data_IF_138350540678
#
_entry.id   IF_138350540678
#
_cell.length_a   1.000
_cell.length_b   1.000
_cell.length_c   1.000
_cell.angle_alpha   90.00
_cell.angle_beta   90.00
_cell.angle_gamma   90.00
#
_symmetry.space_group_name_H-M   'P 1'
#
loop_
_entity.id
_entity.type
_entity.pdbx_description
1 polymer ?
#
# COMPACT_ATOMS: atom_id res chain seq x y z
N UNK A 1 -15.59 -0.37 -4.60
CA UNK A 1 -16.19 1.02 -4.37
C UNK A 1 -14.96 1.52 -4.30
N UNK A 2 -14.69 2.99 -4.55
CA UNK A 2 -13.36 3.57 -4.57
C UNK A 2 -13.76 4.96 -3.30
N UNK A 3 -12.96 4.74 -2.20
CA UNK A 3 -13.16 6.54 -1.39
C UNK A 3 -12.79 7.36 -2.32
N UNK A 4 -12.05 7.77 -3.22
CA UNK A 4 -12.05 8.52 -3.85
C UNK A 4 -13.39 8.68 -5.27
N UNK A 5 -14.74 8.57 -4.65
CA UNK A 5 -15.79 8.51 -5.81
C UNK A 5 -16.87 8.75 -4.94
N UNK A 6 -17.45 10.12 -6.00
CA UNK A 6 -18.81 10.47 -5.54
C UNK A 6 -19.83 9.68 -5.13
N UNK A 7 -20.14 8.38 -5.35
CA UNK A 7 -20.51 7.39 -4.47
C UNK A 7 -20.24 7.15 -3.11
N UNK A 8 -19.50 7.31 -2.90
CA UNK A 8 -18.37 6.82 -1.62
C UNK A 8 -18.71 7.64 -0.64
N UNK A 9 -18.49 9.26 -1.32
CA UNK A 9 -18.50 10.36 -0.29
C UNK A 9 -19.91 11.20 0.05
N UNK A 10 -20.38 10.97 -1.14
CA UNK A 10 -21.87 11.85 -0.95
C UNK A 10 -22.93 10.79 -0.32
N UNK A 11 -22.79 9.46 -0.75
CA UNK A 11 -23.86 8.25 -0.14
C UNK A 11 -23.67 7.55 0.89
N UNK A 12 -22.58 6.52 0.39
CA UNK A 12 -22.34 5.30 1.14
C UNK A 12 -21.88 6.01 2.56
N UNK A 13 -20.66 6.89 2.51
CA UNK A 13 -20.26 7.32 4.07
C UNK A 13 -21.06 8.07 4.74
N UNK A 14 -22.28 8.65 4.20
CA UNK A 14 -23.43 9.47 5.33
C UNK A 14 -24.38 8.82 5.32
N UNK A 15 -24.59 7.58 4.81
CA UNK A 15 -25.64 6.52 5.19
C UNK A 15 -24.67 5.95 6.03
N UNK A 16 -23.64 5.82 5.80
CA UNK A 16 -22.94 4.98 7.25
C UNK A 16 -23.05 5.75 8.22
N UNK A 17 -22.15 7.03 8.78
CA UNK A 17 -22.20 7.73 9.46
C UNK A 17 -23.63 7.83 10.03
N UNK A 18 -24.46 8.33 9.30
CA UNK A 18 -26.16 8.04 9.99
C UNK A 18 -26.26 6.63 11.00
N UNK A 19 -26.31 5.67 9.99
CA UNK A 19 -26.56 4.44 10.74
C UNK A 19 -25.61 4.29 12.10
N UNK A 20 -24.78 4.85 11.94
CA UNK A 20 -23.57 3.99 13.01
C UNK A 20 -23.85 5.00 14.53
N UNK A 21 -23.94 6.50 13.96
CA UNK A 21 -23.96 7.38 15.31
C UNK A 21 -25.52 6.98 15.79
N UNK A 22 -26.46 6.90 15.34
CA UNK A 22 -27.79 6.81 15.94
C UNK A 22 -28.12 5.30 16.88
N UNK A 23 -27.06 4.08 15.88
CA UNK A 23 -27.56 3.31 16.24
C UNK A 23 -26.65 2.91 17.93
N UNK A 24 -26.97 1.82 18.86
CA UNK A 24 -26.71 1.74 20.60
C UNK A 24 -25.54 0.77 19.87
N UNK A 25 -24.85 0.89 21.19
CA UNK A 25 -23.19 0.64 21.08
C UNK A 25 -23.32 -1.16 20.53
N UNK A 26 -24.25 -1.82 21.23
CA UNK A 26 -24.31 -3.23 21.22
C UNK A 26 -24.11 -3.58 19.18
N UNK A 27 -24.67 -2.70 18.51
CA UNK A 27 -25.01 -2.98 17.09
C UNK A 27 -24.23 -2.13 16.47
N UNK A 28 -23.00 -1.53 16.67
CA UNK A 28 -22.06 -0.95 15.74
C UNK A 28 -21.48 -1.97 15.46
N UNK A 29 -21.09 -2.63 15.92
CA UNK A 29 -20.13 -3.52 14.67
C UNK A 29 -21.27 -4.88 14.33
N UNK A 30 -22.17 -4.73 14.26
CA UNK A 30 -22.94 -5.11 12.76
C UNK A 30 -23.48 -4.17 11.88
N UNK A 31 -23.56 -3.04 12.49
CA UNK A 31 -23.56 -1.76 11.05
C UNK A 31 -22.64 -1.92 9.95
N UNK A 32 -20.76 -1.82 11.03
CA UNK A 32 -20.02 -1.84 9.68
C UNK A 32 -19.58 -3.12 9.42
N UNK A 33 -19.77 -4.41 10.18
CA UNK A 33 -19.99 -5.12 8.98
C UNK A 33 -20.42 -5.32 7.92
N UNK A 34 -21.67 -4.94 8.06
CA UNK A 34 -22.91 -5.18 7.22
C UNK A 34 -22.30 -4.32 6.09
N UNK A 35 -21.89 -2.72 6.23
CA UNK A 35 -21.44 -1.80 5.40
C UNK A 35 -20.11 -2.28 4.64
N UNK A 36 -19.36 -2.86 5.61
CA UNK A 36 -18.29 -3.24 4.37
C UNK A 36 -18.44 -4.52 3.82
N UNK A 37 -19.51 -5.34 4.01
CA UNK A 37 -19.30 -6.31 3.23
C UNK A 37 -20.43 -5.87 1.96
N UNK A 38 -20.84 -5.41 1.84
CA UNK A 38 -21.73 -4.19 0.96
C UNK A 38 -20.97 -3.29 0.24
N UNK A 39 -20.04 -2.78 1.25
CA UNK A 39 -18.86 -1.98 0.23
C UNK A 39 -17.73 -2.99 -0.75
N UNK A 40 -17.35 -3.86 -0.25
CA UNK A 40 -16.50 -4.70 -0.86
C UNK A 40 -17.44 -5.82 -1.73
N UNK A 41 -18.70 -5.82 -1.63
CA UNK A 41 -19.64 -6.58 -2.56
C UNK A 41 -20.28 -5.46 -3.62
N UNK A 42 -20.15 -4.08 -3.76
CA UNK A 42 -20.17 -3.79 -4.26
C UNK A 42 -18.71 -3.54 -5.58
N UNK A 43 -18.08 -3.57 -5.80
CA UNK A 43 -16.78 -4.31 -6.76
C UNK A 43 -16.93 -5.97 -7.18
N UNK A 44 -17.06 -6.38 -6.16
CA UNK A 44 -16.82 -8.22 -5.92
C UNK A 44 -18.02 -8.82 -5.63
N UNK A 45 -19.09 -9.11 -5.93
CA UNK A 45 -20.18 -9.47 -5.66
C UNK A 45 -20.29 -11.17 -5.81
N UNK A 46 -19.28 -11.92 -6.36
CA UNK A 46 -18.98 -13.49 -6.06
C UNK A 46 -17.64 -13.86 -4.90
N UNK A 47 -17.01 -12.88 -4.87
CA UNK A 47 -15.78 -13.07 -4.08
C UNK A 47 -15.80 -12.52 -2.55
N UNK A 48 -16.83 -11.82 -2.17
CA UNK A 48 -17.20 -11.66 -0.94
C UNK A 48 -17.59 -12.92 -0.43
N UNK A 49 -18.22 -14.06 -0.74
CA UNK A 49 -18.30 -15.78 -0.22
C UNK A 49 -16.49 -16.14 0.10
N UNK A 50 -15.56 -16.11 -0.93
CA UNK A 50 -14.66 -15.90 -0.52
C UNK A 50 -13.88 -15.42 0.80
N UNK A 51 -14.37 -14.07 0.98
CA UNK A 51 -13.85 -13.41 1.64
C UNK A 51 -14.16 -13.84 3.65
N UNK A 52 -15.73 -13.90 3.24
CA UNK A 52 -16.61 -14.98 4.59
C UNK A 52 -15.70 -16.22 4.78
N UNK A 53 -15.46 -17.05 3.83
CA UNK A 53 -15.11 -18.83 4.11
C UNK A 53 -13.59 -18.17 4.63
N UNK A 54 -12.91 -17.20 4.14
CA UNK A 54 -11.52 -17.19 4.58
C UNK A 54 -11.59 -16.34 5.89
N UNK A 55 -12.49 -15.79 6.42
CA UNK A 55 -12.72 -15.68 7.60
C UNK A 55 -13.29 -16.69 8.78
N UNK A 56 -14.40 -17.26 8.47
CA UNK A 56 -14.73 -18.10 8.65
C UNK A 56 -13.09 -19.83 9.42
N UNK A 57 -12.88 -20.22 7.91
CA UNK A 57 -11.66 -20.66 8.19
C UNK A 57 -10.58 -20.63 9.26
N UNK A 58 -10.13 -19.40 9.09
CA UNK A 58 -8.90 -18.68 9.80
C UNK A 58 -9.63 -18.57 11.30
N UNK A 59 -10.88 -17.97 11.47
CA UNK A 59 -11.52 -17.92 12.64
C UNK A 59 -11.25 -19.49 13.51
N UNK A 60 -12.18 -20.56 13.04
CA UNK A 60 -12.00 -22.10 13.79
C UNK A 60 -10.86 -22.59 13.60
N UNK A 61 -9.77 -22.56 12.88
CA UNK A 61 -8.18 -22.68 12.85
C UNK A 61 -7.58 -21.82 14.24
N UNK A 62 -7.57 -20.48 14.19
CA UNK A 62 -7.23 -19.69 15.43
C UNK A 62 -7.77 -20.67 16.95
N UNK A 63 -8.91 -20.62 16.76
CA UNK A 63 -9.60 -20.90 17.95
C UNK A 63 -8.71 -22.61 18.46
N UNK A 64 -8.96 -23.10 17.36
CA UNK A 64 -8.11 -24.79 17.49
C UNK A 64 -6.70 -24.76 18.14
N UNK A 65 -6.00 -23.56 17.13
CA UNK A 65 -4.33 -23.62 17.99
C UNK A 65 -4.84 -23.23 19.42
N UNK A 66 -5.78 -22.44 19.77
CA UNK A 66 -5.76 -21.85 21.38
C UNK A 66 -6.34 -22.80 22.36
N UNK A 67 -7.00 -24.24 21.61
CA UNK A 67 -8.03 -24.92 22.37
C UNK A 67 -6.70 -26.06 22.72
N UNK A 68 -5.44 -26.58 21.82
CA UNK A 68 -4.54 -27.10 21.58
C UNK A 68 -3.71 -26.61 22.60
N UNK A 69 -3.26 -25.20 22.87
CA UNK A 69 -2.45 -24.55 23.55
C UNK A 69 -2.45 -24.97 25.33
N UNK A 70 -4.13 -24.86 25.27
CA UNK A 70 -4.82 -24.76 26.53
C UNK A 70 -4.55 -26.33 26.95
N UNK A 71 -4.73 -26.95 26.24
CA UNK A 71 -4.56 -28.63 26.64
C UNK A 71 -3.23 -28.92 26.62
N UNK A 72 -2.49 -28.34 26.16
CA UNK A 72 -1.04 -28.56 26.12
C UNK A 72 -0.47 -29.59 25.08
N UNK A 73 -1.26 -29.32 23.98
CA UNK A 73 -0.76 -30.08 22.95
C UNK A 73 0.05 -29.61 21.86
N UNK A 74 0.53 -29.95 20.92
CA UNK A 74 1.09 -29.73 19.86
C UNK A 74 0.00 -28.70 19.12
N UNK A 75 0.28 -27.55 18.73
CA UNK A 75 -0.55 -26.94 17.61
C UNK A 75 0.44 -26.23 16.41
N UNK A 76 1.09 -26.96 16.31
CA UNK A 76 2.06 -26.73 14.72
C UNK A 76 1.77 -27.52 13.81
N UNK A 77 0.84 -28.82 13.64
CA UNK A 77 0.85 -29.47 12.46
C UNK A 77 -0.75 -28.30 11.68
N UNK A 78 -1.54 -27.81 13.07
CA UNK A 78 -2.68 -26.82 12.47
C UNK A 78 -2.22 -25.48 12.16
N UNK A 79 -1.40 -24.81 12.78
CA UNK A 79 -0.54 -23.88 12.27
C UNK A 79 -0.04 -24.20 10.74
N UNK A 80 0.90 -25.06 10.55
CA UNK A 80 1.06 -25.42 8.91
C UNK A 80 -0.13 -25.67 8.15
N UNK A 81 -0.82 -26.44 8.29
CA UNK A 81 -2.14 -26.38 7.38
C UNK A 81 -2.62 -25.34 7.55
N UNK A 82 -2.67 -24.35 8.31
CA UNK A 82 -3.63 -22.71 7.88
C UNK A 82 -2.68 -22.15 6.96
N UNK A 83 -1.46 -21.72 7.42
CA UNK A 83 -0.62 -21.21 6.34
C UNK A 83 -0.56 -21.79 5.33
N UNK A 84 -0.59 -22.88 4.62
CA UNK A 84 -0.46 -23.67 3.77
C UNK A 84 -2.02 -23.44 2.90
N UNK A 85 -3.22 -23.48 3.51
CA UNK A 85 -4.38 -22.56 3.13
C UNK A 85 -4.29 -21.84 2.34
N UNK A 86 -4.07 -20.95 3.69
CA UNK A 86 -3.98 -19.78 3.02
C UNK A 86 -3.12 -19.10 1.78
N UNK A 87 -1.72 -19.50 2.04
CA UNK A 87 -0.74 -19.42 0.82
C UNK A 87 -1.76 -20.20 -0.55
N UNK A 88 -1.93 -21.08 -0.52
CA UNK A 88 -2.91 -21.99 -1.62
C UNK A 88 -3.96 -20.99 -2.15
N UNK A 89 -4.32 -20.54 -1.13
CA UNK A 89 -6.01 -19.39 -2.37
C UNK A 89 -5.10 -18.50 -2.59
N UNK A 90 -4.11 -17.79 -2.13
CA UNK A 90 -3.76 -16.43 -2.41
C UNK A 90 -2.79 -16.80 -3.60
N UNK A 91 -2.16 -17.89 -3.75
CA UNK A 91 -1.39 -18.71 -5.09
C UNK A 91 -2.23 -18.78 -6.26
N UNK A 92 -3.12 -19.37 -5.97
CA UNK A 92 -4.07 -20.26 -7.15
C UNK A 92 -4.73 -18.88 -7.84
N UNK A 93 -5.13 -17.44 -7.06
CA UNK A 93 -5.97 -16.45 -7.77
C UNK A 93 -4.77 -15.58 -8.21
N UNK A 94 -3.48 -15.41 -7.59
CA UNK A 94 -2.44 -14.16 -8.11
C UNK A 94 -1.38 -14.60 -9.00
N UNK A 95 -0.87 -15.83 -8.81
CA UNK A 95 0.09 -16.72 -9.59
C UNK A 95 -0.22 -17.85 -10.39
N UNK A 96 -1.19 -18.19 -10.50
CA UNK A 96 -2.35 -19.34 -11.32
C UNK A 96 -1.15 -19.22 -13.14
N UNK A 97 -1.85 -18.12 -13.56
CA UNK A 97 -1.29 -17.85 -15.15
C UNK A 97 0.22 -17.60 -15.06
N UNK A 98 0.78 -16.42 -14.11
CA UNK A 98 2.44 -16.46 -14.48
C UNK A 98 3.05 -17.91 -13.82
N UNK A 99 2.38 -19.04 -12.73
CA UNK A 99 3.00 -20.62 -12.87
C UNK A 99 2.87 -20.96 -14.54
N UNK A 100 2.05 -20.45 -15.14
CA UNK A 100 1.48 -21.40 -16.28
C UNK A 100 2.56 -21.06 -17.43
N UNK A 101 2.66 -19.61 -17.41
CA UNK A 101 3.94 -18.99 -18.82
C UNK A 101 5.29 -19.66 -18.12
N UNK A 102 5.33 -19.47 -17.03
CA UNK A 102 6.71 -20.61 -16.54
C UNK A 102 6.84 -21.96 -17.05
N UNK A 103 5.63 -22.89 -16.95
CA UNK A 103 5.96 -24.14 -17.54
C UNK A 103 5.72 -24.51 -18.82
N UNK A 104 5.13 -23.33 -19.44
CA UNK A 104 4.97 -23.18 -20.80
C UNK A 104 6.63 -23.08 -21.58
N UNK A 105 7.18 -21.74 -21.06
CA UNK A 105 8.13 -21.61 -21.36
C UNK A 105 9.39 -22.68 -21.20
N UNK A 106 9.76 -23.41 -19.76
CA UNK A 106 10.26 -24.12 -19.74
C UNK A 106 10.62 -25.53 -20.18
N UNK A 107 8.87 -26.13 -19.98
CA UNK A 107 8.73 -27.25 -21.10
C UNK A 107 8.37 -27.47 -21.87
N UNK A 108 8.47 -25.94 -22.79
CA UNK A 108 7.57 -25.78 -24.62
C UNK A 108 6.34 -26.86 -24.27
N UNK A 109 5.47 -25.84 -23.49
CA UNK A 109 4.35 -26.78 -23.56
C UNK A 109 3.35 -25.23 -24.06
N UNK A 110 2.08 -25.79 -24.14
CA UNK A 110 1.10 -24.85 -24.64
C UNK A 110 0.07 -24.68 -24.01
N UNK A 111 0.08 -24.60 -22.63
CA UNK A 111 -1.42 -24.68 -21.96
C UNK A 111 -1.93 -23.09 -21.66
N UNK A 112 -2.70 -23.15 -23.02
CA UNK A 112 -4.05 -21.91 -22.55
C UNK A 112 -4.74 -21.76 -21.07
N UNK A 113 -4.31 -20.97 -20.73
CA UNK A 113 -5.06 -20.53 -19.08
C UNK A 113 -5.61 -19.12 -19.74
N UNK A 114 -6.94 -19.27 -19.28
CA UNK A 114 -7.93 -17.71 -18.88
C UNK A 114 -7.58 -17.22 -17.42
N UNK A 115 -7.08 -15.99 -17.48
CA UNK A 115 -6.19 -14.99 -15.69
C UNK A 115 -7.44 -15.08 -15.20
N UNK A 116 -7.58 -15.77 -14.34
CA UNK A 116 -8.38 -15.70 -13.18
C UNK A 116 -8.40 -14.03 -12.88
N UNK A 117 -9.99 -13.32 -12.40
CA UNK A 117 -9.51 -12.21 -11.69
C UNK A 117 -9.30 -12.32 -10.48
N UNK A 118 -8.26 -11.48 -10.25
CA UNK A 118 -7.67 -11.24 -8.57
C UNK A 118 -9.17 -10.66 -7.88
N UNK A 119 -9.42 -11.28 -6.77
CA UNK A 119 -10.25 -10.79 -5.81
C UNK A 119 -9.54 -9.84 -5.39
N UNK A 120 -10.12 -8.32 -5.56
CA UNK A 120 -9.82 -7.31 -4.79
C UNK A 120 -9.49 -6.95 -3.04
N UNK A 121 -8.26 -6.62 -2.58
CA UNK A 121 -7.31 -6.56 -1.27
C UNK A 121 -7.68 -8.63 -0.45
N UNK A 122 -7.36 -9.32 -2.19
CA UNK A 122 -6.97 -11.11 -1.13
C UNK A 122 -5.98 -11.03 -0.32
N UNK A 123 -4.59 -10.18 -0.99
CA UNK A 123 -3.69 -10.14 0.03
C UNK A 123 -3.33 -9.38 0.74
N UNK A 124 -4.32 -8.13 0.77
CA UNK A 124 -4.00 -7.96 2.28
C UNK A 124 -4.78 -8.42 3.56
N UNK A 125 -6.16 -8.55 2.98
CA UNK A 125 -7.28 -9.74 4.41
C UNK A 125 -6.32 -11.19 4.82
N UNK A 126 -5.53 -12.24 3.50
CA UNK A 126 -4.51 -13.16 3.98
C UNK A 126 -3.75 -13.24 4.81
N UNK A 127 -2.79 -11.37 4.41
CA UNK A 127 -2.04 -11.15 5.08
C UNK A 127 -2.27 -10.64 6.94
N UNK A 128 -3.72 -10.26 6.64
CA UNK A 128 -4.30 -10.02 7.65
C UNK A 128 -4.18 -11.37 8.68
N UNK A 129 -5.66 -11.90 8.22
CA UNK A 129 -5.27 -13.44 8.53
C UNK A 129 -4.23 -14.32 9.38
N UNK A 130 -3.34 -14.70 8.65
CA UNK A 130 -2.13 -15.20 8.88
C UNK A 130 -1.18 -14.09 9.72
N UNK A 131 -1.20 -12.79 10.30
CA UNK A 131 -0.40 -12.38 11.34
C UNK A 131 -1.90 -12.67 12.92
N UNK A 132 -2.97 -12.71 12.66
CA UNK A 132 -4.08 -13.15 13.45
C UNK A 132 -3.54 -14.53 13.87
N UNK A 133 -3.32 -15.66 12.72
CA UNK A 133 -2.92 -17.43 13.21
C UNK A 133 -1.56 -17.04 13.78
N UNK A 134 -0.29 -16.28 13.70
CA UNK A 134 0.95 -15.99 14.36
C UNK A 134 0.97 -15.51 15.47
N UNK A 135 0.16 -14.72 15.99
CA UNK A 135 -0.21 -14.05 16.99
C UNK A 135 -0.71 -14.91 17.98
N UNK A 136 -2.02 -15.55 17.85
CA UNK A 136 -2.43 -16.37 18.26
C UNK A 136 -1.37 -17.51 18.99
N UNK A 137 -0.40 -17.99 18.37
CA UNK A 137 0.70 -19.20 17.99
C UNK A 137 1.92 -18.67 18.75
N UNK A 138 1.99 -17.51 19.09
CA UNK A 138 3.20 -17.26 19.66
C UNK A 138 2.52 -16.41 20.99
N UNK A 139 1.56 -16.96 21.60
CA UNK A 139 0.66 -16.07 22.71
C UNK A 139 0.68 -14.50 22.49
N UNK A 140 0.85 -14.11 21.63
CA UNK A 140 0.16 -12.54 21.49
C UNK A 140 -1.14 -12.41 21.86
N UNK A 141 -1.83 -13.18 21.37
CA UNK A 141 -3.27 -13.06 21.70
C UNK A 141 -3.73 -14.69 22.22
N UNK A 142 -4.46 -14.61 23.57
CA UNK A 142 -4.64 -15.43 24.41
C UNK A 142 -6.04 -16.13 24.72
N UNK A 143 -6.89 -15.18 23.90
CA UNK A 143 -8.47 -15.15 24.41
C UNK A 143 -9.63 -15.43 23.01
N UNK A 144 -10.10 -16.61 23.29
CA UNK A 144 -11.31 -16.99 22.34
C UNK A 144 -11.97 -15.71 22.02
N UNK A 145 -12.48 -15.02 20.56
CA UNK A 145 -12.67 -13.97 20.12
C UNK A 145 -14.12 -14.45 19.46
N UNK A 146 -15.04 -13.42 19.46
CA UNK A 146 -16.43 -13.77 18.74
C UNK A 146 -16.37 -13.59 17.22
N UNK A 147 -16.83 -14.80 16.73
CA UNK A 147 -16.50 -14.70 14.75
C UNK A 147 -17.00 -13.56 14.49
N UNK A 148 -18.51 -12.85 14.83
CA UNK A 148 -17.97 -11.25 14.32
C UNK A 148 -17.19 -10.26 14.96
N UNK A 149 -16.33 -10.30 15.66
CA UNK A 149 -15.28 -9.61 15.71
C UNK A 149 -14.37 -9.86 15.15
N UNK A 150 -14.08 -11.28 14.49
CA UNK A 150 -12.99 -11.44 13.72
C UNK A 150 -13.70 -11.20 12.02
N UNK A 151 -14.54 -11.40 11.86
CA UNK A 151 -14.77 -11.02 10.57
C UNK A 151 -15.22 -9.67 10.48
N UNK A 152 -15.35 -8.77 11.08
CA UNK A 152 -15.36 -7.56 11.04
C UNK A 152 -13.99 -7.07 11.14
N UNK A 153 -12.84 -7.57 11.74
CA UNK A 153 -11.37 -7.32 11.56
C UNK A 153 -11.02 -7.13 9.77
N UNK A 154 -11.18 -8.53 9.58
CA UNK A 154 -11.15 -8.83 8.16
C UNK A 154 -11.74 -8.09 7.27
N UNK A 155 -13.05 -7.90 7.17
CA UNK A 155 -13.72 -7.02 6.26
C UNK A 155 -13.64 -5.82 6.29
N UNK A 156 -12.93 -5.19 7.21
CA UNK A 156 -13.45 -3.63 7.90
C UNK A 156 -12.74 -2.63 6.57
N UNK A 157 -13.93 -2.39 5.74
CA UNK A 157 -13.62 -1.23 4.70
C UNK A 157 -12.42 -0.38 4.61
N UNK A 158 -12.46 0.67 5.63
CA UNK A 158 -11.22 1.08 5.63
C UNK A 158 -9.64 0.61 5.31
N UNK A 159 -9.55 -0.59 5.78
CA UNK A 159 -8.33 -0.94 5.94
C UNK A 159 -7.83 -2.57 4.57
N UNK A 160 -9.46 -2.77 4.00
CA UNK A 160 -9.69 -3.93 3.43
C UNK A 160 -8.54 -3.90 1.46
N UNK A 161 -8.87 -2.47 1.19
CA UNK A 161 -8.04 -2.60 -0.37
C UNK A 161 -6.45 -2.36 -0.17
N UNK A 162 -6.54 -1.12 0.19
CA UNK A 162 -4.57 -0.40 0.62
C UNK A 162 -4.73 0.18 1.61
N UNK A 163 -5.46 -0.14 2.79
CA UNK A 163 -5.53 0.51 4.06
C UNK A 163 -3.89 0.23 4.40
N UNK A 164 -3.37 0.48 5.79
CA UNK A 164 -2.40 -0.03 6.55
C UNK A 164 -2.98 -1.42 6.73
N UNK A 165 -2.28 -2.63 6.84
CA UNK A 165 -1.70 -4.10 6.90
C UNK A 165 -2.13 -3.99 8.17
N UNK A 166 -3.50 -4.04 8.88
CA UNK A 166 -3.45 -3.67 10.90
C UNK A 166 -3.18 -5.14 11.08
N UNK A 167 -2.61 -5.39 12.03
CA UNK A 167 -2.23 -6.46 12.82
C UNK A 167 -3.76 -7.02 13.73
N UNK A 168 -4.01 -7.99 14.02
CA UNK A 168 -5.34 -8.50 15.06
C UNK A 168 -5.44 -7.85 16.24
N UNK A 169 -4.25 -8.00 17.07
CA UNK A 169 -3.60 -7.17 18.32
C UNK A 169 -3.66 -5.85 18.41
N UNK A 170 -3.15 -5.29 16.90
CA UNK A 170 -3.43 -3.67 17.59
C UNK A 170 -4.96 -3.56 17.37
N UNK A 171 -6.02 -3.83 17.21
CA UNK A 171 -7.40 -3.69 16.81
C UNK A 171 -7.87 -4.30 17.88
N UNK A 172 -7.85 -5.36 18.75
CA UNK A 172 -8.62 -6.28 19.55
C UNK A 172 -9.64 -5.67 20.52
N UNK A 173 -8.68 -4.65 21.19
CA UNK A 173 -9.06 -4.22 22.42
C UNK A 173 -10.31 -3.82 21.45
N UNK A 174 -10.08 -2.45 20.44
CA UNK A 174 -10.84 -1.36 19.76
C UNK A 174 -12.18 -2.25 19.13
N UNK A 175 -12.29 -3.34 18.87
CA UNK A 175 -12.95 -3.97 18.64
C UNK A 175 -14.16 -4.63 19.56
N UNK A 176 -14.08 -4.53 20.65
CA UNK A 176 -14.98 -4.89 21.98
C UNK A 176 -15.17 -3.51 22.48
N UNK A 177 -14.54 -2.43 23.11
CA UNK A 177 -14.39 -1.22 24.02
C UNK A 177 -14.15 0.14 23.05
N UNK A 178 -14.46 0.43 21.94
CA UNK A 178 -13.89 1.70 21.71
C UNK A 178 -14.91 2.48 21.79
N UNK A 179 -14.83 3.92 21.92
CA UNK A 179 -15.71 5.45 21.87
C UNK A 179 -15.03 5.93 20.93
N UNK A 180 -15.98 6.99 20.34
CA UNK A 180 -15.51 8.29 19.75
C UNK A 180 -16.34 9.00 20.07
N UNK A 181 -15.22 9.97 20.13
CA UNK A 181 -15.58 11.73 20.64
C UNK A 181 -15.47 12.49 19.30
N UNK A 182 -16.24 13.69 19.78
CA UNK A 182 -15.89 14.57 18.59
C UNK A 182 -14.49 15.21 18.39
N UNK A 183 -13.45 14.93 19.10
CA UNK A 183 -12.01 15.78 18.69
C UNK A 183 -11.72 14.34 17.81
N UNK A 184 -11.70 12.86 17.91
CA UNK A 184 -11.31 11.64 17.03
C UNK A 184 -12.13 12.03 15.63
N UNK A 185 -13.37 11.91 15.79
CA UNK A 185 -14.46 12.24 14.96
C UNK A 185 -13.74 13.67 13.64
N UNK A 186 -13.74 14.50 14.08
CA UNK A 186 -13.10 15.93 13.41
C UNK A 186 -11.96 15.72 13.01
N UNK A 187 -10.77 14.99 13.86
CA UNK A 187 -9.35 14.77 13.11
C UNK A 187 -9.59 13.53 11.85
N UNK A 188 -10.43 12.36 12.10
CA UNK A 188 -10.84 11.90 11.10
C UNK A 188 -11.47 12.17 9.80
N UNK A 189 -12.19 13.53 9.92
CA UNK A 189 -12.43 13.61 8.97
C UNK A 189 -11.29 14.99 8.28
N UNK A 190 -10.66 15.77 8.48
CA UNK A 190 -9.61 16.01 8.44
C UNK A 190 -8.86 15.48 7.67
N UNK A 191 -8.55 14.32 8.36
CA UNK A 191 -6.88 13.66 7.64
C UNK A 191 -7.75 12.36 6.57
N UNK A 192 -9.47 12.96 6.36
CA UNK A 192 -9.49 12.13 4.94
C UNK A 192 -9.74 13.23 3.57
N UNK A 193 -9.77 14.56 4.13
CA UNK A 193 -9.69 15.33 3.50
C UNK A 193 -8.75 15.73 2.86
N UNK A 194 -7.84 15.84 4.03
CA UNK A 194 -6.26 16.08 3.25
C UNK A 194 -5.57 14.54 2.09
N UNK A 195 -6.45 13.01 2.74
CA UNK A 195 -5.85 12.03 2.05
C UNK A 195 -6.88 12.04 0.26
N UNK A 196 -7.88 12.70 0.55
CA UNK A 196 -8.81 12.70 -0.72
C UNK A 196 -7.58 14.04 -1.68
N UNK A 197 -7.41 14.56 -1.20
CA UNK A 197 -6.87 16.10 -1.77
C UNK A 197 -5.24 15.28 -2.46
N UNK A 198 -4.67 14.74 -1.69
CA UNK A 198 -3.30 13.90 -2.29
C UNK A 198 -3.90 13.42 -3.12
N UNK A 199 -4.70 12.00 -3.09
CA UNK A 199 -5.39 11.35 -4.65
C UNK A 199 -5.72 12.01 -5.89
N UNK A 200 -6.43 12.89 -5.55
CA UNK A 200 -7.11 13.55 -6.41
C UNK A 200 -6.49 15.01 -7.28
N UNK A 201 -5.71 15.49 -6.54
CA UNK A 201 -5.40 16.90 -6.84
C UNK A 201 -3.91 16.37 -7.21
N UNK A 202 -3.13 15.75 -6.60
CA UNK A 202 -2.06 15.92 -6.68
C UNK A 202 -1.71 14.64 -7.48
N UNK A 203 -1.60 13.10 -6.91
CA UNK A 203 -1.59 11.67 -7.97
C UNK A 203 -2.03 11.51 -8.93
N UNK A 204 -3.36 12.07 -9.23
CA UNK A 204 -4.37 11.64 -10.47
C UNK A 204 -3.56 12.85 -11.71
N UNK A 205 -3.52 14.26 -11.22
CA UNK A 205 -2.62 15.21 -12.32
C UNK A 205 -1.69 14.86 -12.55
N UNK A 206 -0.50 14.19 -11.67
CA UNK A 206 0.91 13.78 -11.92
C UNK A 206 0.88 12.22 -12.93
N UNK A 207 0.01 11.24 -12.64
CA UNK A 207 -0.37 10.05 -13.23
C UNK A 207 -0.75 10.56 -14.40
N UNK A 208 -1.54 11.46 -14.93
CA UNK A 208 -1.65 12.11 -15.96
C UNK A 208 -0.66 12.46 -16.98
N UNK A 209 0.28 13.22 -16.62
CA UNK A 209 1.41 13.83 -17.45
C UNK A 209 2.46 11.92 -17.53
N UNK A 210 2.27 11.48 -16.42
CA UNK A 210 3.40 10.06 -16.94
C UNK A 210 2.57 9.06 -17.90
N UNK A 211 1.41 9.13 -17.97
CA UNK A 211 0.70 8.17 -18.81
C UNK A 211 0.80 9.31 -20.54
N UNK A 212 1.00 10.45 -20.15
CA UNK A 212 0.97 11.33 -21.52
C UNK A 212 2.85 10.71 -22.35
N UNK A 213 3.86 10.53 -21.03
CA UNK A 213 5.09 10.28 -21.47
C UNK A 213 5.14 8.40 -22.07
N UNK A 214 4.61 7.73 -21.10
CA UNK A 214 4.39 6.24 -21.60
C UNK A 214 3.86 6.36 -23.07
N UNK A 215 2.46 6.78 -23.03
CA UNK A 215 2.19 6.62 -24.49
C UNK A 215 2.42 7.48 -25.84
N UNK A 216 3.62 8.16 -25.68
CA UNK A 216 4.46 8.80 -26.80
C UNK A 216 4.99 8.40 -27.72
N UNK A 217 4.53 8.48 -29.23
CA UNK A 217 5.54 7.58 -29.99
C UNK A 217 7.04 7.46 -29.69
N UNK A 218 7.75 6.63 -30.22
CA UNK A 218 8.88 6.76 -30.59
C UNK A 218 9.94 7.64 -30.90
N UNK A 219 9.31 8.34 -31.77
CA UNK A 219 10.00 9.58 -32.95
C UNK A 219 9.53 10.54 -32.26
N UNK A 220 8.93 10.80 -30.82
CA UNK A 220 8.56 11.93 -30.20
C UNK A 220 9.69 12.09 -28.82
N UNK A 221 10.32 10.48 -28.53
CA UNK A 221 10.53 10.50 -27.19
C UNK A 221 11.79 11.16 -27.40
N UNK A 222 12.70 11.56 -25.80
CA UNK A 222 13.72 12.34 -25.47
C UNK A 222 14.08 11.69 -24.11
N UNK A 223 15.17 11.46 -23.80
CA UNK A 223 15.89 11.60 -22.10
C UNK A 223 15.23 12.38 -21.63
N UNK A 224 15.11 14.08 -21.55
CA UNK A 224 14.35 14.59 -20.79
C UNK A 224 13.14 14.51 -20.39
N UNK A 225 11.95 13.87 -21.62
CA UNK A 225 10.59 13.69 -21.36
C UNK A 225 10.06 12.27 -20.82
N UNK A 226 11.20 11.45 -20.75
CA UNK A 226 11.50 10.28 -20.19
C UNK A 226 11.62 10.13 -18.32
N UNK A 227 12.80 11.28 -18.05
CA UNK A 227 12.97 11.70 -16.57
C UNK A 227 11.50 12.37 -15.78
N UNK A 228 11.46 13.18 -16.75
CA UNK A 228 9.70 14.15 -16.13
C UNK A 228 8.65 13.10 -15.82
N UNK A 229 8.49 12.04 -16.94
CA UNK A 229 7.46 11.09 -16.39
C UNK A 229 7.76 9.74 -15.09
N UNK A 230 9.21 9.78 -15.33
CA UNK A 230 9.07 8.63 -14.05
C UNK A 230 9.24 9.49 -12.83
N UNK A 231 9.43 10.81 -12.75
CA UNK A 231 9.28 11.39 -11.75
C UNK A 231 8.12 12.42 -11.72
N UNK A 232 7.14 12.33 -12.46
CA UNK A 232 6.01 12.14 -12.26
C UNK A 232 5.56 11.15 -11.57
N UNK A 233 5.91 10.02 -12.12
CA UNK A 233 5.08 8.39 -11.52
C UNK A 233 5.69 8.53 -10.14
N UNK A 234 6.79 8.77 -9.85
CA UNK A 234 7.25 8.81 -8.30
C UNK A 234 6.57 9.44 -7.18
N UNK A 235 6.35 10.59 -7.99
CA UNK A 235 5.27 11.32 -6.56
C UNK A 235 3.55 10.84 -6.71
N UNK A 236 3.34 10.33 -8.14
CA UNK A 236 2.03 9.72 -8.31
C UNK A 236 2.23 8.50 -7.06
N UNK A 237 2.31 7.37 -7.33
CA UNK A 237 2.70 6.57 -6.73
C UNK A 237 2.64 6.68 -4.99
N UNK A 238 3.68 7.44 -4.52
CA UNK A 238 3.22 8.36 -3.14
C UNK A 238 2.22 8.96 -2.75
N UNK A 239 1.62 9.90 -3.89
CA UNK A 239 0.38 10.43 -2.91
C UNK A 239 -0.88 10.00 -3.94
N UNK A 240 -0.95 9.12 -4.33
CA UNK A 240 -1.53 7.54 -4.58
C UNK A 240 -1.72 7.08 -3.24
N UNK A 241 -1.33 6.56 -2.78
CA UNK A 241 -1.15 5.36 -1.93
C UNK A 241 -1.62 5.96 -0.56
N UNK A 242 -0.21 6.95 -0.02
CA UNK A 242 -0.34 7.75 0.84
C UNK A 242 -1.31 8.33 1.34
N UNK A 243 -2.28 9.00 0.24
CA UNK A 243 -3.59 9.60 0.34
C UNK A 243 -4.99 8.41 0.32
N UNK A 244 -4.91 7.05 -0.10
CA UNK A 244 -5.74 6.58 0.58
C UNK A 244 -5.35 5.73 1.83
N UNK A 245 -3.66 5.86 2.21
CA UNK A 245 -3.90 5.37 3.46
C UNK A 245 -4.28 6.34 4.56
N UNK A 246 -4.19 7.75 4.29
CA UNK A 246 -5.00 8.98 4.80
C UNK A 246 -6.03 8.68 5.39
N UNK A 247 -6.59 8.68 4.23
CA UNK A 247 -8.16 8.42 4.10
C UNK A 247 -8.40 7.28 4.77
N UNK A 248 -8.18 5.99 4.81
CA UNK A 248 -8.22 4.93 5.65
C UNK A 248 -8.40 4.88 7.25
N UNK A 249 -7.22 5.72 7.43
CA UNK A 249 -6.71 6.12 8.87
C UNK A 249 -7.83 6.61 9.48
N UNK A 250 -8.02 8.35 8.66
CA UNK A 250 -8.88 8.90 8.37
C UNK A 250 -10.47 8.15 8.87
N UNK A 251 -10.97 7.51 8.34
CA UNK A 251 -12.41 6.46 8.28
C UNK A 251 -12.25 5.98 9.53
N UNK A 252 -10.91 5.10 10.17
CA UNK A 252 -11.22 4.41 11.05
C UNK A 252 -11.21 5.18 12.68
N UNK A 253 -10.64 6.56 12.79
CA UNK A 253 -11.16 7.38 13.90
C UNK A 253 -12.36 7.92 13.82
N UNK A 254 -12.77 8.08 12.54
CA UNK A 254 -14.37 7.96 12.34
C UNK A 254 -15.30 6.90 13.33
N UNK A 255 -14.63 6.03 13.05
CA UNK A 255 -15.47 4.69 13.64
C UNK A 255 -14.71 4.22 15.20
N UNK A 256 -13.40 5.04 15.62
CA UNK A 256 -12.81 5.01 16.78
C UNK A 256 -12.01 3.92 17.02
N UNK A 257 -11.55 3.09 15.44
CA UNK A 257 -10.16 2.72 15.63
C UNK A 257 -8.82 3.51 15.08
N UNK A 258 -7.96 3.33 15.50
CA UNK A 258 -6.66 4.02 15.95
C UNK A 258 -5.87 3.08 14.93
N UNK A 259 -5.86 3.25 13.60
CA UNK A 259 -4.99 2.54 12.85
C UNK A 259 -3.43 3.26 12.81
N UNK A 260 -1.98 2.51 12.40
CA UNK A 260 -0.61 2.89 12.59
C UNK A 260 -0.23 3.73 10.92
N UNK A 261 0.53 4.87 11.29
CA UNK A 261 0.80 5.29 10.19
C UNK A 261 1.70 4.53 8.93
N UNK A 262 1.50 4.74 8.03
CA UNK A 262 1.83 3.88 6.48
C UNK A 262 3.07 4.36 6.04
N UNK A 263 2.69 5.93 6.13
CA UNK A 263 3.99 6.93 5.42
C UNK A 263 4.67 7.48 6.59
N UNK A 264 5.88 8.27 6.36
CA UNK A 264 6.46 9.15 7.17
C UNK A 264 7.23 10.05 5.88
N UNK A 265 6.70 10.75 5.23
CA UNK A 265 7.65 11.53 4.34
C UNK A 265 9.02 10.74 4.00
N UNK A 266 9.04 9.67 3.16
CA UNK A 266 9.94 8.64 2.56
C UNK A 266 10.75 9.48 1.81
N UNK A 267 11.00 10.61 0.81
CA UNK A 267 11.67 10.88 -0.09
C UNK A 267 12.50 12.49 0.80
N UNK A 268 12.25 11.93 1.83
CA UNK A 268 13.39 13.06 2.34
C UNK A 268 14.41 12.00 3.01
N UNK A 269 14.39 10.67 3.03
CA UNK A 269 15.25 9.84 3.13
C UNK A 269 16.68 9.68 3.07
N UNK A 270 18.21 9.92 4.03
CA UNK A 270 19.43 9.36 3.78
C UNK A 270 19.91 7.97 3.68
N UNK A 271 19.14 7.40 3.17
CA UNK A 271 19.74 6.03 2.66
C UNK A 271 18.60 5.06 2.38
N UNK A 272 18.69 3.94 1.74
CA UNK A 272 17.71 3.15 1.35
C UNK A 272 16.97 2.10 2.61
N UNK A 273 17.83 2.00 3.92
CA UNK A 273 17.22 1.81 5.12
C UNK A 273 16.35 2.22 5.54
N UNK A 274 16.39 3.89 5.31
CA UNK A 274 15.57 4.67 6.45
C UNK A 274 14.55 4.85 5.41
N UNK A 275 14.88 5.24 3.94
CA UNK A 275 13.67 5.25 3.04
C UNK A 275 12.62 4.05 3.33
N UNK A 276 12.63 2.80 3.41
CA UNK A 276 12.10 1.16 3.83
C UNK A 276 11.15 1.86 5.36
N UNK A 277 11.65 2.74 5.95
CA UNK A 277 11.46 2.54 7.34
C UNK A 277 10.06 3.50 7.70
N UNK A 278 10.42 4.57 6.32
CA UNK A 278 9.12 5.00 6.08
C UNK A 278 8.19 4.79 4.87
N UNK A 279 8.59 4.28 4.15
CA UNK A 279 7.78 4.00 2.98
C UNK A 279 6.94 2.60 3.25
N UNK A 280 5.39 2.41 3.25
CA UNK A 280 4.91 1.43 3.16
C UNK A 280 5.29 0.50 5.18
N UNK A 281 4.96 1.52 5.66
CA UNK A 281 5.19 0.74 7.12
C UNK A 281 5.05 -0.31 7.31
N UNK A 282 3.41 -0.58 7.23
CA UNK A 282 2.75 -1.36 7.57
C UNK A 282 3.11 -2.65 7.00
N UNK A 283 3.27 -3.09 5.94
CA UNK A 283 3.86 -4.26 4.93
C UNK A 283 5.47 -4.21 5.19
N UNK A 284 6.48 -3.55 5.25
CA UNK A 284 7.37 -3.84 6.00
C UNK A 284 7.67 -4.22 7.65
N UNK A 285 7.05 -3.82 8.52
CA UNK A 285 6.82 -4.45 10.02
C UNK A 285 6.42 -6.05 9.68
N UNK A 286 5.41 -6.28 8.47
CA UNK A 286 4.48 -7.64 9.05
C UNK A 286 5.14 -8.60 8.49
N UNK A 287 6.64 -7.73 7.06
CA UNK A 287 7.57 -8.97 6.77
C UNK A 287 8.63 -8.90 7.60
N UNK A 288 9.20 -8.34 8.71
CA UNK A 288 9.92 -8.11 9.95
C UNK A 288 9.55 -9.04 10.80
N UNK A 289 8.18 -8.89 11.28
CA UNK A 289 7.97 -9.59 12.63
C UNK A 289 6.97 -11.04 11.89
N UNK A 290 7.25 -11.48 11.03
CA UNK A 290 6.20 -12.74 10.68
C UNK A 290 7.14 -13.81 9.70
N UNK A 291 8.14 -13.14 9.15
CA UNK A 291 9.34 -13.57 8.46
C UNK A 291 10.78 -13.40 8.38
N UNK A 292 10.98 -12.17 8.63
CA UNK A 292 12.52 -11.85 8.71
C UNK A 292 13.04 -12.38 10.19
N UNK A 293 12.26 -11.90 11.03
CA UNK A 293 12.32 -12.72 12.23
C UNK A 293 12.73 -13.94 12.94
N UNK A 294 11.64 -14.63 12.31
CA UNK A 294 11.91 -16.02 12.63
C UNK A 294 12.74 -16.50 11.96
N UNK A 295 13.31 -16.25 10.44
CA UNK A 295 14.71 -16.59 10.07
C UNK A 295 16.06 -16.39 10.68
N UNK A 296 15.65 -15.81 11.57
CA UNK A 296 17.09 -15.17 12.20
C UNK A 296 17.26 -14.10 12.42
N UNK A 297 16.62 -13.13 11.62
CA UNK A 297 17.19 -11.67 11.22
C UNK A 297 18.30 -11.89 11.18
N UNK A 298 18.50 -10.32 11.91
CA UNK A 298 20.22 -10.04 11.72
C UNK A 298 20.89 -10.79 12.50
N UNK A 299 20.50 -11.62 13.75
CA UNK A 299 21.26 -12.30 14.82
C UNK A 299 22.07 -13.85 14.09
N UNK A 300 22.17 -14.04 12.91
CA UNK A 300 23.15 -15.04 12.03
C UNK A 300 24.30 -14.57 11.66
N UNK A 301 24.69 -15.06 11.41
CA UNK A 301 26.42 -15.28 10.04
C UNK A 301 25.91 -14.62 8.91
N UNK A 302 26.75 -13.66 8.56
CA UNK A 302 26.62 -12.51 6.86
C UNK A 302 26.21 -13.28 6.49
N UNK A 303 26.13 -14.49 6.21
CA UNK A 303 26.12 -14.85 4.70
C UNK A 303 24.88 -15.63 4.66
N UNK A 304 24.15 -16.10 6.05
CA UNK A 304 22.81 -16.74 6.46
C UNK A 304 21.76 -15.14 6.28
N UNK A 305 22.64 -13.60 6.82
CA UNK A 305 21.78 -12.55 6.73
C UNK A 305 21.49 -11.71 5.04
N UNK A 306 22.27 -12.44 4.39
CA UNK A 306 22.38 -11.81 3.23
C UNK A 306 21.23 -12.70 2.66
N UNK A 307 21.11 -14.19 2.63
CA UNK A 307 19.72 -14.96 2.24
C UNK A 307 18.73 -14.71 2.96
N UNK A 308 18.49 -14.04 4.01
CA UNK A 308 17.58 -13.73 4.38
C UNK A 308 16.79 -12.40 4.64
N UNK A 309 17.83 -11.35 3.82
CA UNK A 309 17.66 -10.13 3.28
C UNK A 309 16.95 -10.25 1.40
N UNK A 310 17.42 -11.43 1.03
CA UNK A 310 16.91 -11.95 -0.57
C UNK A 310 16.03 -12.16 -0.56
N UNK A 311 15.46 -13.41 0.46
CA UNK A 311 14.18 -13.93 0.36
C UNK A 311 13.47 -12.62 0.36
N UNK A 312 13.69 -12.09 1.53
CA UNK A 312 12.16 -11.00 2.20
C UNK A 312 12.04 -9.96 0.96
N UNK A 313 13.20 -9.61 0.23
CA UNK A 313 13.01 -8.73 -1.11
C UNK A 313 12.23 -9.47 -2.12
N UNK A 314 12.79 -10.93 -2.10
CA UNK A 314 12.21 -11.35 -3.59
C UNK A 314 10.37 -11.65 -3.01
N UNK A 315 10.11 -12.03 -2.01
CA UNK A 315 8.79 -12.28 -1.56
C UNK A 315 8.28 -10.94 -1.50
N UNK A 316 8.51 -9.62 -1.15
CA UNK A 316 7.96 -8.51 -1.28
C UNK A 316 7.80 -8.25 -2.76
N UNK A 317 8.67 -8.50 -3.64
CA UNK A 317 8.59 -8.08 -4.98
C UNK A 317 6.92 -9.05 -5.76
N UNK A 318 7.86 -10.32 -4.92
CA UNK A 318 6.59 -11.58 -6.06
C UNK A 318 5.05 -10.60 -5.19
N UNK A 319 4.67 -10.23 -3.89
CA UNK A 319 3.61 -9.93 -3.34
C UNK A 319 2.85 -8.50 -3.82
N UNK A 320 4.20 -7.51 -4.56
CA UNK A 320 3.48 -7.10 -5.37
C UNK A 320 2.74 -7.19 -6.10
N UNK A 321 4.13 -8.40 -7.28
CA UNK A 321 2.75 -8.59 -8.77
C UNK A 321 3.15 -9.68 -8.78
N UNK A 322 2.63 -10.93 -9.80
CA UNK A 322 3.22 -12.06 -10.73
C UNK A 322 3.52 -11.80 -11.80
N UNK A 323 4.82 -11.05 -11.90
CA UNK A 323 5.81 -10.71 -13.19
C UNK A 323 6.97 -10.66 -12.67
N UNK A 324 8.22 -10.85 -14.11
CA UNK A 324 9.32 -10.34 -13.57
C UNK A 324 10.17 -8.79 -12.88
N UNK A 325 8.92 -7.99 -13.50
CA UNK A 325 9.76 -6.59 -12.81
C UNK A 325 9.83 -6.52 -11.73
N UNK A 326 8.40 -7.10 -10.60
CA UNK A 326 8.19 -6.75 -9.61
C UNK A 326 9.67 -7.83 -8.62
N UNK A 327 9.87 -9.08 -9.46
CA UNK A 327 10.83 -9.57 -8.48
C UNK A 327 11.87 -8.94 -8.64
N UNK A 328 12.44 -8.38 -10.07
CA UNK A 328 13.83 -7.10 -10.49
C UNK A 328 13.58 -6.35 -9.26
N UNK A 329 12.63 -5.55 -8.83
CA UNK A 329 12.73 -4.76 -8.34
C UNK A 329 12.96 -4.94 -6.77
N UNK A 330 12.08 -6.22 -6.20
CA UNK A 330 12.56 -6.73 -4.26
C UNK A 330 13.85 -7.04 -5.01
N UNK A 331 15.00 -7.25 -5.76
CA UNK A 331 15.93 -7.86 -5.72
C UNK A 331 16.56 -6.65 -6.02
N UNK A 332 16.53 -5.59 -6.24
CA UNK A 332 17.49 -4.35 -6.68
C UNK A 332 17.61 -4.26 -5.01
N UNK A 333 16.38 -3.54 -4.38
CA UNK A 333 16.15 -3.43 -3.09
C UNK A 333 16.86 -3.85 -2.31
N UNK A 334 16.90 -5.57 -2.23
CA UNK A 334 17.78 -6.27 -1.52
C UNK A 334 19.23 -6.29 -1.42
N UNK A 335 19.33 -6.12 -2.65
CA UNK A 335 20.93 -5.76 -3.32
C UNK A 335 21.32 -4.78 -2.52
N UNK A 336 20.99 -3.29 -2.72
CA UNK A 336 21.05 -2.07 -2.20
C UNK A 336 21.08 -2.42 -0.67
N UNK A 337 20.04 -2.77 0.18
CA UNK A 337 20.18 -2.79 1.35
C UNK A 337 21.63 -3.69 2.01
N UNK A 338 21.82 -4.68 1.55
CA UNK A 338 23.15 -5.43 1.69
C UNK A 338 24.23 -4.47 1.31
N UNK A 339 24.50 -3.78 -0.08
CA UNK A 339 25.56 -3.02 -0.16
C UNK A 339 25.43 -1.90 0.52
N UNK A 340 24.50 -1.29 1.30
CA UNK A 340 24.52 0.00 2.17
C UNK A 340 24.93 -1.00 3.63
N UNK A 341 24.37 -1.83 3.78
CA UNK A 341 25.02 -2.74 5.36
C UNK A 341 26.01 -2.93 5.34
N UNK A 342 26.91 -3.85 4.35
CA UNK A 342 27.97 -3.93 3.84
C UNK A 342 29.12 -3.26 3.99
N UNK A 343 28.89 -2.17 3.19
CA UNK A 343 29.69 -1.54 1.73
C UNK A 343 29.78 -0.26 1.90
N UNK A 344 28.63 0.45 1.86
CA UNK A 344 28.60 1.77 1.58
C UNK A 344 27.75 2.57 2.86
N UNK A 345 27.98 2.01 4.02
CA UNK A 345 27.37 2.30 5.83
C UNK A 345 28.51 4.01 5.87
N UNK A 346 30.54 3.45 5.74
CA UNK A 346 30.83 4.08 5.94
C UNK A 346 31.59 5.08 5.49
N UNK A 347 30.88 4.62 3.73
CA UNK A 347 31.39 5.75 2.97
C UNK A 347 29.94 7.19 2.73
N UNK A 348 28.91 6.24 2.90
CA UNK A 348 27.44 7.54 3.33
C UNK A 348 27.68 8.36 4.85
N UNK A 349 28.50 7.81 5.75
CA UNK A 349 28.53 8.67 6.72
C UNK A 349 29.49 10.13 7.08
N UNK A 350 30.17 9.90 5.19
CA UNK A 350 31.16 10.87 5.12
C UNK A 350 30.45 12.44 4.30
N UNK A 351 29.36 11.59 3.78
CA UNK A 351 28.80 12.52 2.76
C UNK A 351 27.81 13.14 3.69
N UNK A 352 27.41 14.92 3.11
CA UNK A 352 26.82 15.62 3.58
C UNK A 352 25.09 14.99 3.58
N UNK A 353 24.41 15.14 4.78
CA UNK A 353 22.82 14.73 4.50
C UNK A 353 22.11 14.88 3.20
N UNK A 354 22.65 16.34 2.66
CA UNK A 354 21.46 16.96 1.38
C UNK A 354 21.74 16.12 0.60
N UNK A 355 23.29 15.82 0.16
CA UNK A 355 23.52 15.03 -0.93
C UNK A 355 23.21 13.17 -0.36
N UNK A 356 23.19 12.73 0.85
CA UNK A 356 22.38 11.45 0.58
C UNK A 356 21.01 11.63 0.46
N UNK A 357 20.03 12.46 0.71
CA UNK A 357 19.10 12.19 0.27
C UNK A 357 18.63 12.63 -1.02
N UNK A 358 19.75 13.37 -1.53
CA UNK A 358 19.18 13.23 -3.33
C UNK A 358 19.64 11.88 -3.70
N UNK A 359 21.12 11.55 -3.48
CA UNK A 359 20.83 10.25 -4.00
C UNK A 359 20.26 9.19 -3.34
N UNK A 360 19.98 8.96 -2.45
CA UNK A 360 19.12 7.92 -1.90
C UNK A 360 17.33 8.44 -2.83
N UNK A 361 16.99 9.36 -3.42
CA UNK A 361 15.84 10.01 -3.86
C UNK A 361 15.92 9.46 -5.10
N UNK A 362 16.92 9.84 -5.80
CA UNK A 362 17.60 9.21 -7.40
C UNK A 362 17.59 7.82 -7.95
N UNK A 363 17.60 7.24 -6.62
CA UNK A 363 18.10 5.56 -6.21
C UNK A 363 16.79 4.50 -6.52
N UNK A 364 15.89 5.70 -5.45
CA UNK A 364 14.35 5.32 -5.60
C UNK A 364 13.35 5.41 -6.68
N UNK A 365 14.08 6.75 -7.53
CA UNK A 365 13.06 7.00 -8.82
C UNK A 365 13.58 5.61 -9.83
N UNK A 366 14.92 5.37 -9.82
CA UNK A 366 14.85 4.14 -10.66
C UNK A 366 14.02 3.20 -10.06
N UNK A 367 14.08 3.12 -9.47
CA UNK A 367 13.58 1.44 -8.55
C UNK A 367 11.93 1.83 -9.40
N UNK A 368 11.41 3.00 -9.32
CA UNK A 368 10.23 3.09 -9.78
C UNK A 368 10.15 2.73 -11.65
N UNK A 369 10.94 2.61 -11.98
CA UNK A 369 10.84 2.28 -13.40
C UNK A 369 10.23 0.75 -13.79
N UNK A 370 11.04 -0.05 -12.44
CA UNK A 370 10.75 -1.44 -12.73
C UNK A 370 9.19 -1.58 -12.10
N UNK A 371 8.58 -1.10 -11.41
CA UNK A 371 6.73 -0.66 -10.93
C UNK A 371 5.90 -0.78 -11.93
N UNK A 372 6.75 0.48 -12.37
CA UNK A 372 5.22 1.16 -13.48
C UNK A 372 5.03 0.58 -14.51
N UNK A 373 6.53 -0.06 -15.00
CA UNK A 373 6.24 -1.26 -16.21
C UNK A 373 5.81 -2.22 -16.11
N UNK A 374 5.16 -3.07 -17.56
CA UNK A 374 4.35 -3.86 -17.20
C UNK A 374 5.34 -5.08 -17.64
N UNK A 375 6.16 -5.01 -18.28
CA UNK A 375 7.67 -5.70 -18.37
C UNK A 375 9.02 -5.55 -17.87
N UNK A 376 9.78 -6.61 -17.76
CA UNK A 376 10.91 -6.33 -17.67
C UNK A 376 11.82 -5.65 -18.42
N UNK A 377 11.38 -6.18 -19.75
CA UNK A 377 12.11 -5.24 -21.06
C UNK A 377 11.65 -4.51 -21.27
N UNK A 378 10.45 -4.27 -21.14
CA UNK A 378 10.09 -2.57 -20.77
C UNK A 378 10.40 -1.58 -19.95
N UNK A 379 10.95 -2.47 -19.13
CA UNK A 379 11.90 -1.79 -17.92
C UNK A 379 13.11 -1.14 -18.19
N UNK A 380 13.84 -2.32 -18.59
CA UNK A 380 15.13 -2.41 -19.64
C UNK A 380 15.35 -1.08 -20.71
N UNK A 381 14.33 -1.30 -21.74
CA UNK A 381 14.07 -0.38 -22.17
C UNK A 381 14.06 1.21 -21.75
N UNK A 382 13.15 1.96 -21.00
CA UNK A 382 12.66 2.94 -20.14
C UNK A 382 13.86 2.96 -19.44
N UNK A 383 14.66 2.52 -18.76
CA UNK A 383 16.32 2.78 -18.32
C UNK A 383 17.35 2.92 -19.75
N UNK A 384 17.34 2.40 -20.47
CA UNK A 384 18.20 2.50 -21.13
C UNK A 384 17.91 3.86 -22.15
N UNK A 385 16.58 4.72 -22.38
CA UNK A 385 16.27 5.75 -22.89
C UNK A 385 16.31 7.06 -21.60
N UNK A 386 16.42 6.51 -20.44
CA UNK A 386 17.03 7.66 -19.47
C UNK A 386 18.80 7.91 -19.43
N UNK A 387 19.16 6.79 -19.70
CA UNK A 387 20.88 7.09 -19.94
C UNK A 387 21.30 6.56 -21.64
N UNK A 388 20.73 7.61 -22.39
CA UNK A 388 21.08 7.70 -23.63
C UNK A 388 22.00 6.48 -24.01
N UNK A 389 21.55 5.22 -24.11
CA UNK A 389 21.77 4.02 -24.18
C UNK A 389 21.03 3.81 -25.81
N UNK A 390 19.98 4.23 -26.32
CA UNK A 390 18.95 4.34 -26.86
C UNK A 390 19.06 4.91 -28.49
N UNK A 391 19.84 6.03 -28.39
CA UNK A 391 20.24 6.47 -29.46
C UNK A 391 18.73 7.92 -29.63
N UNK A 392 18.51 8.41 -28.63
CA UNK A 392 17.11 9.19 -28.51
C UNK A 392 17.76 10.94 -28.67
N UNK A 393 17.37 11.72 -28.78
CA UNK A 393 17.65 13.45 -28.40
C UNK A 393 17.41 13.50 -27.01
N UNK A 394 18.19 14.13 -26.38
CA UNK A 394 18.42 14.69 -24.96
C UNK A 394 17.03 15.30 -24.54
N UNK A 395 16.80 16.15 -25.40
CA UNK A 395 15.75 17.22 -25.59
C UNK A 395 14.86 17.39 -26.94
N UNK A 396 13.91 17.30 -26.93
CA UNK A 396 12.82 18.19 -27.91
C UNK A 396 11.33 18.97 -27.57
N UNK A 397 11.24 19.55 -28.72
CA UNK A 397 9.56 20.23 -28.50
C UNK A 397 9.16 20.17 -27.37
N UNK A 398 8.03 18.21 -27.57
CA UNK A 398 7.47 17.74 -26.39
C UNK A 398 8.15 17.81 -25.29
N UNK A 399 9.16 17.34 -25.11
CA UNK A 399 9.54 17.52 -23.56
C UNK A 399 9.31 19.00 -23.07
N UNK A 400 9.70 19.88 -23.78
CA UNK A 400 9.65 21.32 -23.19
C UNK A 400 8.42 21.97 -22.91
N UNK A 401 7.49 21.53 -23.65
CA UNK A 401 5.44 21.23 -23.66
C UNK A 401 5.35 20.49 -22.21
N UNK A 402 5.92 19.35 -22.08
CA UNK A 402 5.30 18.39 -21.16
C UNK A 402 6.35 18.87 -19.68
N UNK A 403 7.60 19.71 -20.05
CA UNK A 403 8.08 20.09 -18.79
C UNK A 403 7.37 21.37 -18.20
N UNK A 404 7.41 22.69 -19.12
CA UNK A 404 6.01 23.62 -18.81
C UNK A 404 4.83 23.53 -18.00
N UNK A 405 4.12 22.35 -18.67
CA UNK A 405 2.47 22.03 -18.27
C UNK A 405 2.71 21.41 -16.97
N UNK A 406 4.03 20.48 -16.93
CA UNK A 406 4.20 19.73 -15.52
C UNK A 406 5.12 20.58 -14.29
N UNK A 407 6.00 21.07 -14.18
CA UNK A 407 6.99 22.00 -13.76
C UNK A 407 6.26 22.41 -12.30
N UNK A 408 5.00 22.66 -12.10
CA UNK A 408 4.07 23.85 -10.92
C UNK A 408 3.85 22.14 -9.94
N UNK A 409 3.06 21.62 -10.49
CA UNK A 409 2.70 20.75 -10.24
C UNK A 409 4.01 19.61 -9.61
N UNK A 410 5.12 19.12 -9.71
CA UNK A 410 5.91 18.59 -9.54
C UNK A 410 6.55 19.59 -8.39
N UNK A 411 6.89 20.48 -8.55
CA UNK A 411 6.80 21.48 -7.14
C UNK A 411 6.47 21.29 -6.11
N UNK A 412 5.05 21.81 -6.44
CA UNK A 412 4.07 21.54 -5.45
C UNK A 412 4.02 19.77 -4.51
N UNK A 413 4.49 19.09 -5.66
CA UNK A 413 4.68 17.33 -4.70
C UNK A 413 5.76 17.72 -4.26
N UNK A 414 6.53 17.75 -4.29
CA UNK A 414 7.87 17.97 -4.02
C UNK A 414 8.19 18.49 -2.46
N UNK A 415 7.16 19.85 -2.08
CA UNK A 415 7.32 20.57 -1.14
C UNK A 415 5.95 19.67 -0.35
N UNK A 416 4.98 19.19 -0.70
CA UNK A 416 4.43 18.49 -0.13
C UNK A 416 4.80 17.14 0.29
N UNK A 417 5.78 16.43 -0.56
CA UNK A 417 6.28 15.05 -0.32
C UNK A 417 7.42 15.49 1.09
N UNK A 418 7.40 16.51 2.19
CA UNK A 418 7.96 16.91 3.41
C UNK A 418 6.86 17.24 4.38
N UNK A 419 7.79 17.18 5.32
CA UNK A 419 7.13 17.73 6.65
C UNK A 419 6.46 19.00 6.57
N UNK A 420 7.08 19.74 5.57
CA UNK A 420 6.68 20.99 6.04
C UNK A 420 5.49 21.76 5.83
N UNK A 421 4.98 21.14 4.92
CA UNK A 421 3.23 21.80 4.59
C UNK A 421 2.27 21.27 5.89
N UNK A 422 2.67 20.15 6.35
CA UNK A 422 1.98 19.78 7.38
C UNK A 422 2.08 20.27 8.91
N UNK A 423 3.53 20.66 9.16
CA UNK A 423 4.41 21.38 10.26
C UNK A 423 2.92 23.18 10.04
N UNK A 424 3.50 23.69 8.71
CA UNK A 424 2.15 24.50 8.75
C UNK A 424 0.99 24.78 8.47
N UNK A 425 0.20 23.66 8.37
CA UNK A 425 -1.46 23.31 8.40
C UNK A 425 -1.48 23.15 9.89
N UNK A 426 -0.78 22.79 11.05
CA UNK A 426 -0.65 22.93 12.09
C UNK A 426 -0.65 23.67 13.05
N UNK A 427 0.70 24.44 12.68
CA UNK A 427 0.63 25.95 12.75
C UNK A 427 -0.19 26.79 12.95
N UNK A 428 -0.91 26.96 11.57
CA UNK A 428 -2.25 27.74 11.39
C UNK A 428 -3.27 26.92 12.72
N UNK A 429 -3.21 26.11 11.95
CA UNK A 429 -4.93 24.54 13.12
C UNK A 429 -4.60 25.47 14.26
N UNK A 430 -3.18 25.60 14.95
CA UNK A 430 -3.09 25.91 16.70
C UNK A 430 -3.37 27.72 16.73
N UNK A 431 -3.26 28.79 15.89
CA UNK A 431 -3.63 29.79 15.68
C UNK A 431 -4.74 30.58 15.67
N UNK A 432 -5.06 29.48 14.04
CA UNK A 432 -6.73 29.88 14.04
C UNK A 432 -6.84 28.80 12.91
N UNK A 433 -7.65 28.20 13.63
CA UNK A 433 -8.67 26.80 13.46
C UNK A 433 -9.89 27.09 12.38
N UNK A 434 -10.36 28.73 12.24
CA UNK A 434 -11.35 28.59 11.50
C UNK A 434 -10.95 28.82 10.01
N UNK A 435 -9.08 29.58 10.19
CA UNK A 435 -9.00 29.60 8.85
C UNK A 435 -8.78 28.00 8.16
N UNK A 436 -7.95 27.11 8.81
CA UNK A 436 -7.15 25.89 8.83
C UNK A 436 -8.89 24.85 7.98
N UNK A 437 -9.71 25.49 8.72
CA UNK A 437 -11.21 24.44 8.38
C UNK A 437 -11.44 24.81 6.87
N UNK A 438 -11.32 26.26 7.04
CA UNK A 438 -11.60 26.91 5.34
C UNK A 438 -10.85 26.41 4.46
N UNK A 439 -9.81 25.91 4.53
CA UNK A 439 -8.82 25.71 3.27
C UNK A 439 -9.19 24.29 3.24
N UNK A 440 -9.53 23.50 4.57
CA UNK A 440 -9.98 21.88 4.13
C UNK A 440 -11.13 22.08 3.39
N UNK A 441 -12.27 22.69 3.48
CA UNK A 441 -13.70 22.89 3.08
C UNK A 441 -13.14 23.12 0.95
N UNK A 442 -12.27 24.10 1.12
CA UNK A 442 -11.63 24.78 -0.27
C UNK A 442 -10.89 23.17 -0.75
N UNK A 443 -10.31 22.27 -0.31
CA UNK A 443 -9.59 21.09 -0.94
C UNK A 443 -10.90 20.27 -1.19
N UNK A 444 -12.05 20.28 -0.14
CA UNK A 444 -12.81 19.49 -0.53
C UNK A 444 -13.52 19.52 -1.99
N UNK A 445 -14.03 20.74 -1.85
CA UNK A 445 -14.32 21.39 -2.81
C UNK A 445 -14.08 21.12 -4.34
N UNK A 446 -12.63 21.53 -4.18
CA UNK A 446 -11.73 21.07 -5.51
C UNK A 446 -11.57 20.23 -6.03
N UNK A 447 -11.41 19.26 -4.58
CA UNK A 447 -11.16 17.41 -4.50
C UNK A 447 -12.47 16.93 -5.77
N UNK A 448 -13.95 17.40 -5.11
CA UNK A 448 -14.98 17.21 -5.83
C UNK A 448 -15.43 17.89 -6.98
N UNK A 449 -14.52 18.60 -7.66
CA UNK A 449 -14.76 19.10 -8.60
C UNK A 449 -14.11 18.36 -9.81
N UNK A 450 -12.56 18.38 -9.33
CA UNK A 450 -12.18 16.98 -9.54
C UNK A 450 -12.72 15.86 -10.31
N UNK A 451 -13.02 15.18 -9.08
CA UNK A 451 -13.64 14.06 -9.39
C UNK A 451 -15.32 14.29 -10.58
N UNK A 452 -15.51 15.55 -10.72
CA UNK A 452 -17.09 15.65 -11.60
C UNK A 452 -16.49 15.29 -12.76
N UNK A 453 -15.44 16.53 -12.77
CA UNK A 453 -14.58 16.84 -14.31
C UNK A 453 -14.08 15.50 -14.81
N UNK A 454 -13.17 15.23 -14.31
CA UNK A 454 -12.16 13.81 -14.80
C UNK A 454 -12.59 12.31 -14.31
N UNK A 455 -12.74 11.83 -15.73
CA UNK A 455 -12.59 10.02 -15.27
C UNK A 455 -11.68 9.34 -15.40
N UNK A 456 -10.74 10.24 -15.50
CA UNK A 456 -8.98 9.78 -15.10
C UNK A 456 -8.85 9.74 -13.49
N UNK A 457 -9.66 8.50 -12.41
CA UNK A 457 -9.52 8.05 -11.19
C UNK A 457 -8.97 6.48 -10.75
N UNK A 458 -7.36 6.58 -12.07
CA UNK A 458 -6.67 5.37 -11.75
C UNK A 458 -6.71 5.09 -9.73
N UNK A 459 -6.85 3.81 -9.35
CA UNK A 459 -6.00 3.36 -7.99
C UNK A 459 -4.60 2.47 -8.44
N UNK A 460 -3.35 2.99 -8.38
CA UNK A 460 -2.38 2.16 -8.88
C UNK A 460 -2.28 0.85 -8.07
N UNK A 461 -2.63 0.32 -6.85
CA UNK A 461 -2.55 -0.48 -6.07
C UNK A 461 -3.68 -1.81 -6.38
N UNK A 462 -4.51 -1.32 -7.55
CA UNK A 462 -5.50 -2.52 -8.44
C UNK A 462 -4.71 -3.40 -9.43
N UNK A 463 -3.80 -2.89 -9.60
CA UNK A 463 -3.07 -3.55 -10.78
C UNK A 463 -1.93 -4.86 -10.17
N UNK A 464 -2.11 -4.72 -9.09
CA UNK A 464 -0.78 -5.50 -8.32
C UNK A 464 -2.01 -7.01 -7.43
#
# INVERSE_FOLDING_TARGET
MLFSSINFIYYFLPALLLCYYISPKQFKNYILLIFSLVFYSWGEPIYVFLMIFSAAFNYSMGNEILTYQQSQKNPKPTLIFTVIVNIFILSFFKYYGFATDIVNTVFRTDFHTTPLPLPIGISFYTFQALSYIFDIYNHKVTKHNRFIEFILYLSLFPQLIAGPIVQYKDVENQLRYRTVDMQDFGYGAERFIIGLSKKVLLANTLGSFHNMVIKMPESSQSTAAVWIGIICFTFQIYFDFSGYSDMAIGLGRMFGFHFKENFNYPYISKSVTEFWRRWHISLGSWFREYLYIPMGGNRVSPLRHIFNLLVVWSLTGLWHGANYNFILWGLYFGILLILEKYFLFRILDKISNKIRVCLTFVTVVISWVFFSSETATEAFSYLGKMFFFKGIPFANADAHYIFASSILIIMISAVCSTPLVSQAFEMLKSKKAIFANFILLILMILSTASLIYTSYNPFLYFRF
#
